data_IF_399913797585
#
_entry.id   IF_399913797585
#
_cell.length_a   1.000
_cell.length_b   1.000
_cell.length_c   1.000
_cell.angle_alpha   90.00
_cell.angle_beta   90.00
_cell.angle_gamma   90.00
#
_symmetry.space_group_name_H-M   'P 1'
#
loop_
_entity.id
_entity.type
_entity.pdbx_description
1 polymer ?
#
# COMPACT_ATOMS: atom_id res chain seq x y z
N UNK A 1 4.70 29.64 -12.79
CA UNK A 1 6.03 29.35 -12.69
C UNK A 1 6.89 28.47 -11.88
N UNK A 2 6.22 28.36 -10.67
CA UNK A 2 7.13 28.11 -9.58
C UNK A 2 7.03 26.53 -9.83
N UNK A 3 5.79 26.62 -9.60
CA UNK A 3 4.87 24.78 -9.30
C UNK A 3 5.80 23.78 -10.35
N UNK A 4 6.25 24.59 -11.76
CA UNK A 4 6.63 23.58 -12.89
C UNK A 4 8.05 23.51 -12.44
N UNK A 5 9.08 24.09 -11.82
CA UNK A 5 9.99 24.15 -11.04
C UNK A 5 10.17 23.07 -9.66
N UNK A 6 9.05 23.03 -9.22
CA UNK A 6 8.21 22.15 -8.24
C UNK A 6 8.29 20.67 -8.70
N UNK A 7 8.10 20.43 -9.60
CA UNK A 7 7.59 19.36 -10.13
C UNK A 7 8.98 18.84 -10.67
N UNK A 8 9.64 19.64 -11.68
CA UNK A 8 11.03 19.36 -12.02
C UNK A 8 11.71 18.62 -11.06
N UNK A 9 12.02 19.20 -9.96
CA UNK A 9 13.28 18.97 -8.65
C UNK A 9 12.18 18.35 -8.29
N UNK A 10 11.40 17.54 -7.94
CA UNK A 10 10.59 16.60 -7.10
C UNK A 10 10.74 15.18 -7.80
N UNK A 11 10.70 15.39 -9.03
CA UNK A 11 10.87 14.12 -10.06
C UNK A 11 12.07 13.99 -10.48
N UNK A 12 13.34 14.97 -10.48
CA UNK A 12 14.51 14.51 -9.93
C UNK A 12 15.18 14.29 -8.82
N UNK A 13 14.67 14.49 -8.35
CA UNK A 13 14.87 14.18 -6.57
C UNK A 13 14.14 12.57 -6.40
N UNK A 14 12.92 12.27 -7.05
CA UNK A 14 12.68 10.72 -6.92
C UNK A 14 14.05 10.10 -7.95
N UNK A 15 13.62 10.21 -8.57
CA UNK A 15 14.70 9.53 -9.90
C UNK A 15 15.78 9.24 -9.48
N UNK A 16 16.86 10.01 -8.94
CA UNK A 16 18.45 10.43 -8.34
C UNK A 16 17.88 9.10 -7.19
N UNK A 17 16.63 9.17 -6.15
CA UNK A 17 16.93 8.53 -4.77
C UNK A 17 17.02 7.32 -5.70
N UNK A 18 15.86 6.65 -6.09
CA UNK A 18 16.26 5.10 -7.44
C UNK A 18 17.56 4.80 -7.94
N UNK A 19 17.69 5.80 -8.76
CA UNK A 19 19.09 5.51 -9.70
C UNK A 19 20.18 5.71 -8.82
N UNK A 20 20.49 6.05 -7.70
CA UNK A 20 22.01 6.34 -6.70
C UNK A 20 21.62 4.42 -6.07
N UNK A 21 20.91 3.82 -5.48
CA UNK A 21 20.80 2.82 -5.30
C UNK A 21 21.01 1.73 -6.11
N UNK A 22 20.57 1.90 -7.40
CA UNK A 22 20.77 0.68 -9.04
C UNK A 22 21.97 0.85 -9.70
N UNK A 23 22.54 2.06 -9.76
CA UNK A 23 23.52 1.93 -9.84
C UNK A 23 25.08 1.56 -9.16
N UNK A 24 25.20 2.16 -8.36
CA UNK A 24 26.04 1.78 -6.48
C UNK A 24 25.96 0.63 -6.58
N UNK A 25 24.83 -0.55 -6.70
CA UNK A 25 24.73 -1.56 -5.96
C UNK A 25 24.50 -2.78 -7.34
N UNK A 26 24.86 -1.95 -9.19
CA UNK A 26 24.63 -2.59 -10.20
C UNK A 26 25.44 -3.67 -10.46
N UNK A 27 26.95 -3.80 -9.80
CA UNK A 27 28.06 -4.26 -10.41
C UNK A 27 28.41 -5.58 -8.72
N UNK A 28 27.31 -5.47 -8.00
CA UNK A 28 28.02 -6.10 -6.35
C UNK A 28 26.56 -6.98 -6.19
N UNK A 29 27.10 -8.53 -6.44
CA UNK A 29 26.45 -9.60 -5.96
C UNK A 29 25.27 -9.73 -4.95
N UNK A 30 24.33 -9.86 -4.82
CA UNK A 30 23.24 -9.75 -3.40
C UNK A 30 23.27 -10.88 -2.91
N UNK A 31 23.61 -11.05 -1.64
CA UNK A 31 22.90 -12.09 -1.19
C UNK A 31 21.72 -12.81 -1.45
N UNK A 32 21.24 -14.23 -1.81
CA UNK A 32 20.31 -14.77 -1.66
C UNK A 32 19.19 -14.51 -0.75
N UNK A 33 19.71 -14.00 0.80
CA UNK A 33 18.35 -13.38 1.31
C UNK A 33 18.10 -12.39 0.94
N UNK A 34 18.72 -11.30 0.52
CA UNK A 34 18.00 -9.66 0.30
C UNK A 34 17.38 -10.00 -0.74
N UNK A 35 17.67 -10.82 -1.85
CA UNK A 35 16.47 -10.93 -2.77
C UNK A 35 15.32 -11.19 -2.79
N UNK A 36 15.23 -12.10 -1.92
CA UNK A 36 14.22 -12.92 -1.18
C UNK A 36 13.56 -12.12 -0.65
N UNK A 37 14.08 -10.46 0.35
CA UNK A 37 13.83 -9.85 0.94
C UNK A 37 12.64 -8.78 -0.23
N UNK A 38 13.42 -8.62 -0.85
CA UNK A 38 13.01 -7.45 -2.35
C UNK A 38 12.23 -8.37 -3.13
N UNK A 39 11.46 -9.32 -3.07
CA UNK A 39 10.49 -9.96 -4.08
C UNK A 39 9.17 -10.25 -3.00
N UNK A 40 9.54 -9.98 -1.89
CA UNK A 40 8.17 -9.63 -0.88
C UNK A 40 7.81 -7.94 -0.25
N UNK A 41 8.73 -7.36 -0.71
CA UNK A 41 8.89 -5.71 -0.53
C UNK A 41 7.26 -5.29 -0.86
N UNK A 42 6.70 -5.75 -2.12
CA UNK A 42 5.68 -5.08 -2.84
C UNK A 42 4.41 -5.35 -2.15
N UNK A 43 4.32 -6.58 -1.74
CA UNK A 43 2.72 -7.21 -1.23
C UNK A 43 3.39 -6.28 0.70
N UNK A 44 4.34 -6.44 0.86
CA UNK A 44 4.74 -5.74 2.41
C UNK A 44 4.29 -4.67 2.16
N UNK A 45 4.47 -3.86 1.61
CA UNK A 45 4.29 -2.01 1.38
C UNK A 45 2.56 -2.37 1.21
N UNK A 46 1.97 -3.03 0.85
CA UNK A 46 0.40 -3.08 0.15
C UNK A 46 -0.44 -3.42 1.88
N UNK A 47 0.00 -4.75 2.56
CA UNK A 47 -0.06 -4.42 3.50
C UNK A 47 -0.04 -3.12 4.70
N UNK A 48 1.10 -2.68 4.79
CA UNK A 48 1.86 -1.05 5.66
C UNK A 48 0.37 -0.14 5.10
N UNK A 49 0.26 0.16 3.77
CA UNK A 49 -0.52 1.48 3.40
C UNK A 49 -1.79 1.15 3.90
N UNK A 50 -2.17 -0.47 3.73
CA UNK A 50 -4.04 -0.29 4.11
C UNK A 50 -4.09 -0.09 5.49
N UNK A 51 -2.83 -0.50 6.92
CA UNK A 51 -2.69 -0.42 8.22
C UNK A 51 -2.50 0.89 7.93
N UNK A 52 -1.82 1.84 7.61
CA UNK A 52 -1.53 3.29 7.63
C UNK A 52 -2.78 4.01 7.05
N UNK A 53 -3.64 3.51 6.72
CA UNK A 53 -5.18 4.15 6.36
C UNK A 53 -5.93 3.66 7.29
N UNK A 54 -5.75 3.51 8.29
CA UNK A 54 -6.35 2.93 9.64
C UNK A 54 -6.11 3.75 11.07
N UNK A 55 -5.03 3.89 10.45
CA UNK A 55 -3.82 4.74 11.73
C UNK A 55 -3.41 6.05 11.44
N UNK A 56 -4.25 7.07 12.72
CA UNK A 56 -3.71 8.98 12.25
C UNK A 56 -2.12 8.71 12.36
N UNK A 57 -1.78 9.71 12.38
CA UNK A 57 -0.72 10.32 11.86
C UNK A 57 0.42 10.22 13.34
N UNK A 58 -0.69 10.26 14.77
CA UNK A 58 -0.08 10.44 15.60
C UNK A 58 0.20 8.92 16.70
N UNK A 59 -0.83 8.18 15.53
CA UNK A 59 -0.56 6.49 16.16
C UNK A 59 -2.22 5.98 16.64
N UNK A 60 -2.82 6.91 16.73
CA UNK A 60 -4.46 7.11 17.00
C UNK A 60 -4.79 5.92 16.32
N UNK A 61 -5.46 4.31 16.45
CA UNK A 61 -6.20 3.74 15.80
C UNK A 61 -7.92 3.99 15.39
N UNK A 62 -7.85 4.66 13.85
CA UNK A 62 -9.13 5.17 14.10
C UNK A 62 -9.88 3.83 13.01
N UNK A 63 -9.89 3.13 14.02
CA UNK A 63 -11.13 1.56 13.36
C UNK A 63 -12.24 2.21 13.85
N UNK A 64 -12.90 2.52 12.36
CA UNK A 64 -14.72 2.41 12.78
C UNK A 64 -15.16 1.11 12.70
N UNK A 65 -16.05 0.78 12.73
CA UNK A 65 -17.25 -0.44 12.69
C UNK A 65 -17.34 -0.35 10.87
N UNK A 66 -17.56 0.22 9.76
CA UNK A 66 -17.30 0.24 8.54
C UNK A 66 -15.46 -0.17 8.24
N UNK A 67 -14.95 0.03 8.65
CA UNK A 67 -13.61 -0.60 8.13
C UNK A 67 -13.20 -1.78 8.52
N UNK A 68 -13.42 -1.72 9.71
CA UNK A 68 -13.54 -3.60 10.44
C UNK A 68 -14.19 -4.61 9.01
N UNK A 69 -15.68 -4.14 8.65
CA UNK A 69 -16.86 -5.01 8.17
C UNK A 69 -16.16 -5.31 6.37
N UNK A 70 -15.78 -3.91 5.96
CA UNK A 70 -14.86 -3.65 4.84
C UNK A 70 -13.92 -4.75 4.75
N UNK A 71 -12.61 -4.89 5.81
CA UNK A 71 -11.28 -5.31 6.10
C UNK A 71 -11.68 -6.46 5.93
N UNK A 72 -12.77 -7.13 6.75
CA UNK A 72 -12.92 -8.68 7.15
C UNK A 72 -13.61 -9.35 6.01
N UNK A 73 -14.79 -8.71 5.22
CA UNK A 73 -14.97 -8.86 4.07
C UNK A 73 -14.13 -9.48 2.58
N UNK A 74 -13.13 -8.30 2.79
CA UNK A 74 -11.83 -8.55 1.62
C UNK A 74 -10.77 -9.70 2.22
N UNK A 75 -10.84 -9.66 3.46
CA UNK A 75 -9.90 -10.91 3.91
C UNK A 75 -10.63 -12.07 3.64
N UNK A 76 -12.15 -12.28 3.78
CA UNK A 76 -12.34 -13.47 3.55
C UNK A 76 -12.46 -13.78 2.31
N UNK A 77 -13.16 -13.15 1.28
CA UNK A 77 -12.61 -13.11 -0.32
C UNK A 77 -11.49 -13.44 -0.95
N UNK A 78 -10.65 -12.72 -0.49
CA UNK A 78 -9.19 -12.91 -0.85
C UNK A 78 -8.56 -14.26 -0.91
N UNK A 79 -9.13 -14.77 0.41
CA UNK A 79 -8.99 -16.25 0.96
C UNK A 79 -9.28 -17.05 0.14
N UNK A 80 -10.95 -17.05 0.18
CA UNK A 80 -11.51 -18.38 -0.33
C UNK A 80 -11.94 -18.20 -2.62
N UNK A 81 -11.29 -16.94 -2.56
CA UNK A 81 -11.28 -17.05 -4.44
C UNK A 81 -10.14 -16.61 -4.98
N UNK A 82 -9.08 -16.09 -4.48
CA UNK A 82 -7.58 -15.62 -4.59
C UNK A 82 -7.67 -14.85 -5.90
N UNK A 83 -9.39 -14.01 -6.14
CA UNK A 83 -9.15 -12.93 -7.34
C UNK A 83 -9.60 -11.75 -6.79
N UNK A 84 -8.17 -10.97 -7.32
CA UNK A 84 -8.39 -9.28 -6.38
C UNK A 84 -9.47 -8.61 -6.62
N UNK A 85 -10.21 -8.59 -7.77
CA UNK A 85 -11.42 -8.06 -8.44
C UNK A 85 -12.88 -8.21 -7.45
N UNK A 86 -12.96 -9.36 -7.20
CA UNK A 86 -13.89 -9.78 -6.27
C UNK A 86 -13.57 -9.90 -4.64
N UNK A 87 -12.27 -9.72 -4.32
CA UNK A 87 -11.82 -8.89 -3.20
C UNK A 87 -12.02 -7.51 -2.95
N UNK A 88 -11.94 -7.03 -4.50
CA UNK A 88 -11.78 -5.11 -3.91
C UNK A 88 -13.09 -4.77 -3.97
N UNK A 89 -14.38 -5.32 -4.78
CA UNK A 89 -16.00 -5.41 -4.81
C UNK A 89 -16.42 -5.98 -3.67
N UNK A 90 -16.24 -6.53 -3.04
CA UNK A 90 -16.79 -7.11 -1.86
C UNK A 90 -16.16 -6.35 -0.68
N UNK A 91 -15.18 -5.71 -0.27
CA UNK A 91 -14.70 -4.95 0.22
C UNK A 91 -15.58 -3.30 0.15
N UNK A 92 -15.53 -3.03 -0.97
CA UNK A 92 -16.00 -2.09 -1.24
C UNK A 92 -17.66 -1.97 -0.87
N UNK A 93 -18.47 -2.66 -1.38
CA UNK A 93 -19.48 -2.95 -1.28
C UNK A 93 -20.14 -2.86 0.56
N UNK A 94 -19.21 -3.98 1.06
CA UNK A 94 -19.89 -4.06 2.67
C UNK A 94 -19.12 -3.09 2.79
N UNK A 95 -17.91 -2.36 2.91
CA UNK A 95 -17.58 -0.44 3.48
C UNK A 95 -18.62 0.47 3.13
N UNK A 96 -19.26 0.53 2.48
CA UNK A 96 -20.58 1.66 1.74
C UNK A 96 -21.73 1.07 2.30
N UNK A 97 -22.16 0.08 2.37
CA UNK A 97 -23.71 -0.58 3.26
C UNK A 97 -23.55 -0.44 4.60
N UNK A 98 -22.05 -0.70 5.18
CA UNK A 98 -21.70 -0.44 6.52
C UNK A 98 -22.24 1.03 6.73
N UNK A 99 -21.54 1.89 5.75
CA UNK A 99 -21.16 3.79 5.92
C UNK A 99 -22.17 3.88 6.16
N UNK A 100 -23.43 3.46 5.22
CA UNK A 100 -24.77 3.86 4.92
C UNK A 100 -25.88 3.78 6.26
N UNK A 101 -25.46 2.92 6.93
CA UNK A 101 -26.53 1.96 8.19
C UNK A 101 -25.76 3.07 9.25
N UNK A 102 -24.79 3.06 9.50
CA UNK A 102 -23.84 3.96 10.91
C UNK A 102 -24.06 5.44 10.75
N UNK A 103 -24.35 6.13 9.37
CA UNK A 103 -24.01 7.41 9.53
C UNK A 103 -25.29 7.86 9.00
#
# INVERSE_FOLDING_TARGET
>A
MTQFIAIVLAGLGTYLSRAIFIIALADRRFPPLALRALEYVAPAVMGALIVSMLTSAEGEVLIAAPELAGLSAAALVAWRTRNHILTLLAGMTVFWSVAAVVV
#
